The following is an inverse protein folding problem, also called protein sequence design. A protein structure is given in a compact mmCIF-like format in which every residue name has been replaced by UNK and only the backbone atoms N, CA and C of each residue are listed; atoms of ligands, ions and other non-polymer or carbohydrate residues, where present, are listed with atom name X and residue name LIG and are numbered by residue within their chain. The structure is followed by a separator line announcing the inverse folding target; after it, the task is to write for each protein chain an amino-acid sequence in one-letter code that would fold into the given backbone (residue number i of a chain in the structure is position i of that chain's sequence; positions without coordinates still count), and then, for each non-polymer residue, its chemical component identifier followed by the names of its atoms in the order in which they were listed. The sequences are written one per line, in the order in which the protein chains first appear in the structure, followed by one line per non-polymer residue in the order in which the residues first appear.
data_IF_398949660020
#
_entry.id   IF_398949660020
#
_cell.length_a   1.000
_cell.length_b   1.000
_cell.length_c   1.000
_cell.angle_alpha   90.00
_cell.angle_beta   90.00
_cell.angle_gamma   90.00
#
_symmetry.space_group_name_H-M   'P 1'
#
loop_
_entity.id
_entity.type
_entity.pdbx_description
1 polymer ?
#
# COMPACT_ATOMS: atom_id res chain seq x y z
N UNK A 1 33.19 7.40 13.37
CA UNK A 1 31.75 7.21 13.63
C UNK A 1 31.40 7.46 12.49
N UNK A 2 31.29 6.50 11.94
CA UNK A 2 30.73 6.72 10.29
C UNK A 2 28.78 6.80 10.39
N UNK A 3 28.66 8.54 9.94
CA UNK A 3 27.09 8.62 9.84
C UNK A 3 26.47 7.92 8.63
N UNK A 4 26.12 6.81 9.09
CA UNK A 4 25.24 6.09 8.24
C UNK A 4 24.50 6.68 7.31
N UNK A 5 24.42 6.89 5.99
CA UNK A 5 23.72 8.26 5.27
C UNK A 5 22.26 7.73 5.44
N UNK A 6 21.45 8.89 6.14
CA UNK A 6 20.11 9.38 6.35
C UNK A 6 18.94 8.60 5.52
N UNK A 7 19.34 8.69 4.35
CA UNK A 7 18.78 8.21 3.12
C UNK A 7 18.32 6.38 3.77
N UNK A 8 19.43 5.93 3.94
CA UNK A 8 19.11 4.46 4.21
C UNK A 8 17.74 4.10 5.11
N UNK A 9 18.28 4.89 5.85
CA UNK A 9 17.05 4.69 7.36
C UNK A 9 15.75 5.28 6.59
N UNK A 10 15.74 6.43 5.88
CA UNK A 10 14.20 6.95 5.13
C UNK A 10 13.60 5.76 4.16
N UNK A 11 14.49 5.36 3.46
CA UNK A 11 13.93 4.27 2.73
C UNK A 11 13.42 3.19 3.02
N UNK A 12 14.53 2.22 4.81
CA UNK A 12 13.99 1.31 5.48
C UNK A 12 12.29 1.80 5.96
N UNK A 13 12.67 2.87 6.54
CA UNK A 13 11.01 3.05 6.98
C UNK A 13 9.99 3.33 6.02
N UNK A 14 10.35 3.90 4.74
CA UNK A 14 9.41 4.37 3.93
C UNK A 14 8.38 3.14 3.06
N UNK A 15 9.52 1.89 3.17
CA UNK A 15 9.29 0.59 2.42
C UNK A 15 8.63 -0.08 3.99
N UNK A 16 8.97 -0.06 5.20
CA UNK A 16 8.27 -0.46 6.35
C UNK A 16 6.60 -0.14 6.02
N UNK A 17 6.89 1.21 5.93
CA UNK A 17 5.58 2.11 6.26
C UNK A 17 4.34 1.40 5.05
N UNK A 18 5.28 1.18 3.68
CA UNK A 18 4.17 0.48 2.93
C UNK A 18 3.85 -1.01 2.56
N UNK A 19 4.68 -1.64 3.71
CA UNK A 19 4.39 -3.20 4.17
C UNK A 19 3.05 -3.13 5.39
N UNK A 20 2.99 -2.37 5.84
CA UNK A 20 2.01 -2.04 7.09
C UNK A 20 0.81 -1.35 6.40
N UNK A 21 1.01 -0.64 5.71
CA UNK A 21 -0.03 -0.17 4.46
C UNK A 21 -0.82 -1.48 3.93
N UNK A 22 -0.10 -1.86 3.15
CA UNK A 22 -0.75 -3.11 2.26
C UNK A 22 -1.11 -3.91 3.42
N UNK A 23 -0.55 -4.01 4.90
CA UNK A 23 -1.07 -5.97 5.13
C UNK A 23 -2.41 -4.77 5.51
N UNK A 24 -3.20 -3.94 6.37
CA UNK A 24 -3.87 -3.01 6.37
C UNK A 24 -5.18 -3.07 5.38
N UNK A 25 -4.66 -2.98 4.10
CA UNK A 25 -5.84 -2.73 3.04
C UNK A 25 -5.78 -3.93 2.90
N UNK A 26 -5.23 -5.10 3.15
CA UNK A 26 -5.75 -6.75 3.05
C UNK A 26 -6.87 -7.18 4.38
N UNK A 27 -6.23 -6.43 4.90
CA UNK A 27 -7.01 -6.82 6.48
C UNK A 27 -8.42 -6.47 6.55
N UNK A 28 -8.18 -5.27 6.28
CA UNK A 28 -9.52 -4.31 5.61
C UNK A 28 -10.58 -5.13 4.91
N UNK A 29 -10.21 -5.31 3.79
CA UNK A 29 -11.04 -6.38 2.58
C UNK A 29 -11.48 -7.53 3.20
N UNK A 30 -10.41 -7.92 4.18
CA UNK A 30 -10.99 -9.45 4.83
C UNK A 30 -12.71 -8.94 5.59
N UNK A 31 -12.33 -7.87 6.75
CA UNK A 31 -13.15 -7.52 7.25
C UNK A 31 -14.37 -7.00 6.94
N UNK A 32 -14.81 -6.70 5.52
CA UNK A 32 -15.14 -6.10 4.46
C UNK A 32 -15.59 -4.71 4.96
N UNK A 33 -14.50 -3.75 5.00
CA UNK A 33 -14.48 -2.72 5.59
C UNK A 33 -15.33 -1.17 4.81
N UNK A 34 -16.41 -0.93 4.80
CA UNK A 34 -16.68 0.06 4.09
C UNK A 34 -15.61 1.21 3.06
N UNK A 35 -15.03 1.97 3.60
CA UNK A 35 -14.33 2.72 3.24
C UNK A 35 -13.40 2.13 1.91
N UNK A 36 -13.24 0.31 1.90
CA UNK A 36 -11.97 -0.13 1.21
C UNK A 36 -12.99 -0.51 -0.12
N UNK A 37 -13.80 -1.22 -0.09
CA UNK A 37 -15.26 -1.96 -0.69
C UNK A 37 -16.07 -0.67 -1.42
N UNK A 38 -16.55 0.40 -0.92
CA UNK A 38 -16.91 1.45 -1.40
C UNK A 38 -16.52 2.99 -1.06
N UNK A 39 -15.16 3.20 -1.08
CA UNK A 39 -14.82 4.63 -0.78
C UNK A 39 -15.31 5.49 -0.91
N UNK A 40 -15.31 6.83 -0.43
CA UNK A 40 -15.88 7.94 -0.61
C UNK A 40 -15.17 8.88 -1.62
N UNK A 41 -15.33 9.71 -2.49
CA UNK A 41 -14.58 10.30 -3.41
C UNK A 41 -13.40 11.17 -3.38
N UNK A 42 -13.40 11.58 -2.40
CA UNK A 42 -12.46 12.14 -1.39
C UNK A 42 -11.31 12.13 -1.52
N UNK A 43 -10.73 10.50 -1.01
CA UNK A 43 -9.73 9.51 -1.43
C UNK A 43 -9.52 9.27 -2.26
N UNK A 44 -9.52 9.58 -3.60
CA UNK A 44 -9.06 9.36 -4.91
C UNK A 44 -7.49 9.64 -5.38
N UNK A 45 -7.17 10.68 -4.25
CA UNK A 45 -5.62 11.11 -4.31
C UNK A 45 -4.85 9.84 -3.50
N UNK A 46 -5.58 9.07 -2.69
CA UNK A 46 -4.40 8.25 -2.12
C UNK A 46 -5.01 6.89 -2.27
N UNK A 47 -6.19 6.76 -2.63
CA UNK A 47 -6.72 5.54 -3.11
C UNK A 47 -6.82 4.71 -4.37
N UNK A 48 -6.22 4.68 -5.27
CA UNK A 48 -6.05 4.27 -6.27
C UNK A 48 -7.76 3.24 -6.91
N UNK A 49 -8.66 2.70 -6.11
CA UNK A 49 -9.98 1.70 -6.29
C UNK A 49 -11.03 2.89 -6.17
N UNK A 50 -10.78 4.27 -5.34
CA UNK A 50 -11.76 5.09 -5.59
C UNK A 50 -11.30 5.79 -7.18
N UNK A 51 -10.67 6.02 -7.93
CA UNK A 51 -10.40 6.59 -9.46
C UNK A 51 -11.23 5.36 -10.30
N UNK A 52 -11.63 3.88 -10.22
CA UNK A 52 -11.93 2.84 -10.35
C UNK A 52 -13.56 2.93 -10.17
N UNK A 53 -13.71 3.82 -9.10
CA UNK A 53 -15.23 3.53 -8.69
C UNK A 53 -15.50 4.73 -8.94
N UNK A 54 -15.25 5.71 -9.86
CA UNK A 54 -15.49 6.90 -10.34
C UNK A 54 -15.66 6.70 -12.12
N UNK A 55 -14.98 5.94 -12.70
CA UNK A 55 -14.48 6.22 -13.90
C UNK A 55 -15.17 4.44 -14.54
N UNK A 56 -15.71 3.62 -13.98
CA UNK A 56 -15.79 2.11 -14.09
C UNK A 56 -17.55 1.63 -13.12
N UNK A 57 -17.35 2.56 -11.95
CA UNK A 57 -18.72 2.14 -10.65
C UNK A 57 -18.51 0.98 -9.79
N UNK A 58 -19.21 0.77 -9.17
CA UNK A 58 -18.53 -0.21 -7.95
C UNK A 58 -18.77 -1.36 -8.31
N UNK A 59 -18.84 -1.90 -9.21
CA UNK A 59 -18.77 -3.45 -9.73
C UNK A 59 -17.09 -3.67 -9.75
N UNK A 60 -16.17 -2.93 -10.06
CA UNK A 60 -15.09 -3.53 -10.20
C UNK A 60 -14.19 -3.11 -9.22
N UNK A 61 -14.30 -2.45 -7.88
CA UNK A 61 -13.59 -1.39 -6.95
C UNK A 61 -12.95 -3.14 -6.20
N UNK A 62 -13.46 -3.82 -6.07
CA UNK A 62 -13.25 -5.06 -5.29
C UNK A 62 -12.03 -5.59 -5.41
N UNK A 63 -11.96 -6.14 -6.65
CA UNK A 63 -11.36 -7.02 -7.39
C UNK A 63 -9.93 -6.19 -7.69
N UNK A 64 -10.28 -4.51 -7.67
CA UNK A 64 -8.78 -3.64 -7.82
C UNK A 64 -7.87 -3.45 -6.21
N UNK A 65 -9.44 -3.17 -5.72
CA UNK A 65 -8.82 -3.37 -4.24
C UNK A 65 -7.85 -4.73 -3.83
N UNK A 66 -8.43 -5.37 -4.18
CA UNK A 66 -7.09 -6.53 -3.90
C UNK A 66 -6.26 -6.72 -4.43
N UNK A 67 -5.90 -6.54 -5.77
CA UNK A 67 -4.63 -6.02 -6.50
C UNK A 67 -4.07 -4.63 -5.86
N UNK A 68 -4.38 -3.72 -5.49
CA UNK A 68 -3.85 -2.44 -4.94
C UNK A 68 -3.07 -2.89 -3.51
N UNK A 69 -3.89 -3.72 -2.74
CA UNK A 69 -3.51 -4.82 -1.39
C UNK A 69 -2.14 -5.12 -1.75
N UNK A 70 -2.44 -5.97 -2.36
CA UNK A 70 -1.32 -7.34 -2.22
C UNK A 70 -0.36 -7.33 -3.13
N UNK A 71 -0.80 -5.77 -4.03
CA UNK A 71 0.30 -5.59 -5.09
C UNK A 71 1.26 -4.32 -4.24
N UNK A 72 0.85 -3.57 -3.67
CA UNK A 72 1.17 -3.03 -2.99
C UNK A 72 2.33 -3.31 -0.95
N UNK A 73 1.73 -3.92 -0.97
CA UNK A 73 2.22 -5.13 -0.11
C UNK A 73 3.49 -5.86 -0.82
N UNK A 74 3.60 -6.73 -1.44
CA UNK A 74 4.47 -7.45 -2.08
C UNK A 74 5.53 -6.74 -2.92
N UNK A 75 5.16 -5.24 -3.30
CA UNK A 75 6.11 -4.26 -3.71
C UNK A 75 7.27 -3.79 -2.45
N UNK A 76 6.19 -3.04 -1.45
CA UNK A 76 7.15 -3.14 -0.32
C UNK A 76 7.39 -3.85 0.43
N UNK A 77 7.37 -5.15 0.58
CA UNK A 77 8.10 -6.20 0.91
C UNK A 77 9.13 -7.15 0.13
N UNK A 78 9.18 -6.37 -0.92
CA UNK A 78 10.58 -6.59 -1.55
C UNK A 78 11.75 -5.46 -2.05
N UNK A 79 11.10 -4.38 -1.36
CA UNK A 79 11.48 -2.86 -1.21
C UNK A 79 12.54 -3.25 -0.12
N UNK A 80 11.76 -3.89 1.02
CA UNK A 80 12.12 -3.83 2.34
C UNK A 80 13.41 -5.17 2.56
N UNK A 81 13.33 -5.73 1.88
CA UNK A 81 13.86 -6.98 1.74
C UNK A 81 15.73 -6.71 1.11
N UNK A 82 15.53 -5.55 -0.07
CA UNK A 82 16.22 -4.93 -0.79
C UNK A 82 17.14 -4.33 0.54
N UNK A 83 16.37 -3.01 1.14
CA UNK A 83 17.42 -2.22 1.63
C UNK A 83 17.66 -2.81 3.04
N UNK A 84 17.04 -4.16 3.26
CA UNK A 84 17.91 -4.48 4.51
C UNK A 84 18.99 -5.39 4.03
N UNK A 85 18.62 -6.20 3.08
CA UNK A 85 20.19 -6.77 3.11
C UNK A 85 21.53 -5.86 2.34
N UNK A 86 20.84 -4.61 2.05
CA UNK A 86 22.05 -3.69 1.44
C UNK A 86 22.62 -3.11 2.45
N UNK A 87 21.82 -2.81 3.67
CA UNK A 87 22.26 -2.40 4.68
C UNK A 87 23.43 -3.28 6.07
N UNK A 88 23.73 -4.95 5.38
CA UNK A 88 24.83 -5.42 5.84
C UNK A 88 26.22 -5.27 4.95
#
# INVERSE_FOLDING_TARGET
MEEAPPVEMIEILVCASGVVYGAVLAYGIRQQWRWITDPPEWTSVIYFPTVVKMIWGPTHVRTFAYLTAYGSFAMSLFCLAQAVVASF
#
